data_IF_720810702079
#
_entry.id   IF_720810702079
#
_cell.length_a   1.000
_cell.length_b   1.000
_cell.length_c   1.000
_cell.angle_alpha   90.00
_cell.angle_beta   90.00
_cell.angle_gamma   90.00
#
_symmetry.space_group_name_H-M   'P 1'
#
loop_
_entity.id
_entity.type
_entity.pdbx_description
1 polymer ?
#
# COMPACT_ATOMS: atom_id res chain seq x y z
N UNK A 1 9.78 -12.29 -9.00
CA UNK A 1 9.51 -10.68 -9.10
C UNK A 1 10.81 -10.65 -8.14
N UNK A 2 11.34 -9.90 -8.50
CA UNK A 2 12.94 -9.45 -8.18
C UNK A 2 12.35 -8.34 -7.01
N UNK A 3 12.78 -7.69 -5.82
CA UNK A 3 12.53 -6.63 -4.64
C UNK A 3 12.67 -5.42 -5.16
N UNK A 4 12.59 -4.16 -5.24
CA UNK A 4 12.29 -2.81 -5.42
C UNK A 4 12.51 -2.07 -3.97
N UNK A 5 13.53 -1.14 -4.58
CA UNK A 5 13.30 0.27 -3.57
C UNK A 5 12.29 0.91 -4.02
N UNK A 6 11.85 1.79 -2.60
CA UNK A 6 10.96 3.18 -2.63
C UNK A 6 10.79 4.22 -4.11
N UNK A 7 12.31 4.15 -4.28
CA UNK A 7 12.53 5.60 -4.79
C UNK A 7 12.57 4.75 -6.73
N UNK A 8 13.26 3.68 -6.88
CA UNK A 8 12.93 2.15 -8.16
C UNK A 8 11.39 2.58 -8.58
N UNK A 9 10.48 2.14 -7.64
CA UNK A 9 8.69 2.09 -7.45
C UNK A 9 8.32 3.50 -7.75
N UNK A 10 9.03 4.49 -7.23
CA UNK A 10 8.27 6.35 -7.32
C UNK A 10 8.97 6.30 -8.88
N UNK A 11 9.80 6.19 -9.45
CA UNK A 11 10.34 7.08 -10.63
C UNK A 11 9.55 5.54 -11.73
N UNK A 12 9.04 4.32 -11.46
CA UNK A 12 8.33 3.52 -12.43
C UNK A 12 7.17 4.26 -12.70
N UNK A 13 6.54 4.13 -11.89
CA UNK A 13 5.11 4.81 -11.79
C UNK A 13 4.92 6.14 -12.35
N UNK A 14 5.96 7.26 -12.09
CA UNK A 14 6.46 8.56 -12.47
C UNK A 14 6.23 8.19 -13.69
N UNK A 15 7.13 7.77 -14.41
CA UNK A 15 7.36 6.98 -16.21
C UNK A 15 5.85 6.76 -16.54
N UNK A 16 5.53 5.60 -15.81
CA UNK A 16 4.14 4.78 -16.32
C UNK A 16 2.94 6.29 -16.57
N UNK A 17 2.61 7.19 -15.37
CA UNK A 17 2.12 8.09 -15.37
C UNK A 17 1.97 8.95 -16.32
N UNK A 18 3.02 9.67 -16.84
CA UNK A 18 3.50 10.38 -18.02
C UNK A 18 3.50 9.90 -19.11
N UNK A 19 3.55 9.27 -19.89
CA UNK A 19 3.25 7.61 -20.51
C UNK A 19 2.08 8.55 -21.01
N UNK A 20 0.85 8.06 -20.29
CA UNK A 20 -0.42 7.87 -21.00
C UNK A 20 -1.03 9.87 -20.25
N UNK A 21 -0.97 10.13 -19.33
CA UNK A 21 -1.35 11.49 -19.17
C UNK A 21 -0.35 12.91 -19.97
N UNK A 22 0.58 12.81 -20.31
CA UNK A 22 1.20 14.00 -21.26
C UNK A 22 2.57 13.51 -22.32
N UNK A 23 1.62 12.42 -23.01
CA UNK A 23 2.39 11.78 -24.00
C UNK A 23 3.45 12.40 -24.94
N UNK A 24 2.78 14.15 -25.05
CA UNK A 24 3.97 15.17 -25.71
C UNK A 24 4.92 14.90 -25.11
N UNK A 25 4.90 14.84 -23.92
CA UNK A 25 6.25 15.42 -23.33
C UNK A 25 7.45 13.57 -22.91
N UNK A 26 6.80 12.61 -23.04
CA UNK A 26 7.33 11.40 -23.13
C UNK A 26 8.33 10.70 -24.12
N UNK A 27 9.08 10.23 -24.44
CA UNK A 27 9.84 9.65 -22.79
C UNK A 27 10.70 10.94 -22.21
N UNK A 28 11.21 10.65 -20.53
CA UNK A 28 11.26 12.12 -19.73
C UNK A 28 12.84 11.84 -19.45
N UNK A 29 13.27 13.51 -19.81
CA UNK A 29 14.71 13.32 -19.76
C UNK A 29 14.51 13.32 -17.95
N UNK A 30 15.88 13.26 -17.46
CA UNK A 30 16.24 13.21 -16.08
C UNK A 30 15.73 14.46 -14.79
N UNK A 31 15.54 15.55 -15.56
CA UNK A 31 15.02 16.72 -14.72
C UNK A 31 13.61 16.60 -14.44
N UNK A 32 12.86 16.61 -15.90
CA UNK A 32 11.69 16.08 -16.31
C UNK A 32 10.90 15.13 -14.96
N UNK A 33 12.09 14.18 -14.80
CA UNK A 33 11.37 12.82 -14.30
C UNK A 33 11.43 12.92 -13.03
N UNK A 34 12.91 13.90 -12.42
CA UNK A 34 12.94 14.25 -10.81
C UNK A 34 11.76 15.32 -10.46
N UNK A 35 11.36 16.09 -11.38
CA UNK A 35 9.80 16.90 -11.18
C UNK A 35 8.59 16.19 -10.85
N UNK A 36 8.31 14.97 -12.03
CA UNK A 36 7.34 14.21 -11.51
C UNK A 36 7.11 13.31 -10.71
N UNK A 37 8.70 12.44 -9.97
CA UNK A 37 8.67 11.56 -8.79
C UNK A 37 8.67 13.31 -7.66
N UNK A 38 8.43 14.26 -7.16
CA UNK A 38 8.25 15.10 -6.25
C UNK A 38 7.36 16.06 -6.49
N UNK A 39 5.94 15.75 -7.42
CA UNK A 39 4.62 16.59 -7.47
C UNK A 39 4.38 16.29 -5.79
N UNK A 40 3.50 17.34 -5.50
CA UNK A 40 3.01 17.16 -4.16
C UNK A 40 1.48 16.58 -4.64
N UNK A 41 0.55 16.73 -5.69
CA UNK A 41 -0.81 15.69 -6.07
C UNK A 41 -0.44 14.39 -6.16
N UNK A 42 -0.74 13.78 -6.46
CA UNK A 42 -1.03 12.31 -6.62
C UNK A 42 0.19 11.91 -6.09
N UNK A 43 0.79 11.99 -4.98
CA UNK A 43 2.46 11.56 -4.37
C UNK A 43 1.86 11.05 -3.26
N UNK A 44 1.61 9.90 -2.18
CA UNK A 44 1.67 9.65 -1.36
C UNK A 44 3.09 8.49 -0.41
N UNK A 45 4.38 8.86 -0.04
CA UNK A 45 4.54 10.08 0.46
C UNK A 45 5.03 10.80 -0.65
N UNK A 46 4.72 12.35 0.00
CA UNK A 46 5.28 13.39 -0.65
C UNK A 46 6.82 13.39 -0.42
N UNK A 47 7.78 13.18 -1.55
CA UNK A 47 9.45 13.32 -1.36
C UNK A 47 9.83 14.49 -2.14
N UNK A 48 11.43 14.43 -1.85
CA UNK A 48 11.78 15.47 -2.28
C UNK A 48 12.91 15.03 -2.82
N UNK A 49 13.38 14.23 -4.10
CA UNK A 49 14.50 13.54 -4.55
C UNK A 49 15.17 14.63 -5.35
N UNK A 50 16.88 14.19 -5.33
CA UNK A 50 17.35 15.20 -6.71
C UNK A 50 17.81 14.33 -7.55
N UNK A 51 18.35 15.24 -8.50
CA UNK A 51 19.19 14.57 -9.90
C UNK A 51 19.72 13.50 -9.59
N UNK A 52 20.71 13.61 -8.57
CA UNK A 52 22.06 12.52 -8.64
C UNK A 52 20.78 11.39 -8.29
N UNK A 53 20.03 11.48 -7.32
CA UNK A 53 19.97 10.16 -6.68
C UNK A 53 18.32 9.51 -8.06
N UNK A 54 17.69 10.48 -8.75
CA UNK A 54 17.18 9.96 -9.93
C UNK A 54 17.54 9.49 -10.91
N UNK A 55 19.46 9.79 -11.07
CA UNK A 55 20.09 9.22 -12.31
C UNK A 55 20.71 7.62 -12.21
N UNK A 56 21.13 7.70 -10.46
CA UNK A 56 21.96 6.53 -9.98
C UNK A 56 20.83 5.60 -9.86
N UNK A 57 19.11 5.85 -9.53
CA UNK A 57 18.08 4.92 -9.39
C UNK A 57 18.04 4.41 -10.66
N UNK A 58 17.76 5.13 -11.87
CA UNK A 58 17.43 5.03 -13.49
C UNK A 58 18.57 3.75 -13.90
N UNK A 59 19.76 4.20 -13.54
CA UNK A 59 20.84 3.00 -13.75
C UNK A 59 20.45 1.41 -13.09
N UNK A 60 20.31 1.44 -11.63
CA UNK A 60 19.72 0.43 -11.50
C UNK A 60 18.62 -0.06 -12.27
N UNK A 61 17.36 0.83 -12.35
CA UNK A 61 16.29 0.34 -13.35
C UNK A 61 16.68 -0.17 -14.39
N UNK A 62 17.51 0.10 -15.36
CA UNK A 62 17.55 -0.11 -16.28
C UNK A 62 18.51 -1.16 -16.52
N UNK A 63 19.53 -1.84 -15.58
CA UNK A 63 20.18 -3.15 -15.17
C UNK A 63 19.09 -4.34 -14.90
N UNK A 64 18.38 -3.60 -14.29
CA UNK A 64 16.96 -4.85 -14.36
C UNK A 64 16.18 -4.90 -15.47
N UNK A 65 16.38 -4.15 -16.32
CA UNK A 65 15.24 -4.42 -17.59
C UNK A 65 14.48 -3.68 -17.46
N UNK A 66 13.98 -2.69 -16.80
CA UNK A 66 12.24 -2.32 -16.04
C UNK A 66 12.27 -0.50 -17.00
N UNK A 67 13.24 0.23 -17.00
CA UNK A 67 13.40 0.97 -17.48
C UNK A 67 14.67 1.06 -18.94
N UNK A 68 14.04 1.96 -20.07
CA UNK A 68 15.30 1.83 -21.18
C UNK A 68 15.58 3.35 -21.49
N UNK A 69 16.68 3.48 -21.94
CA UNK A 69 17.26 4.40 -22.38
C UNK A 69 16.71 4.64 -24.13
N UNK A 70 16.06 6.08 -24.46
CA UNK A 70 15.98 6.38 -25.94
C UNK A 70 16.85 7.14 -26.33
N UNK A 71 17.41 6.75 -27.25
CA UNK A 71 18.55 6.83 -27.86
C UNK A 71 18.04 6.87 -29.68
N UNK A 72 18.24 8.68 -30.15
CA UNK A 72 18.03 8.99 -31.33
C UNK A 72 18.88 9.95 -32.07
N UNK A 73 19.14 10.46 -33.31
CA UNK A 73 19.72 11.37 -33.85
C UNK A 73 20.04 12.34 -33.45
N UNK A 74 18.90 13.04 -33.31
CA UNK A 74 17.90 14.38 -32.76
C UNK A 74 18.65 14.67 -31.28
N UNK A 75 18.41 13.61 -30.07
CA UNK A 75 18.03 13.12 -29.12
C UNK A 75 19.48 13.60 -28.10
N UNK A 76 19.89 15.00 -28.41
CA UNK A 76 21.34 15.59 -27.50
C UNK A 76 20.97 15.03 -25.76
N UNK A 77 19.70 15.10 -25.33
CA UNK A 77 19.65 14.93 -24.10
C UNK A 77 19.70 13.42 -23.71
N UNK A 78 19.60 12.61 -23.09
CA UNK A 78 19.19 11.64 -22.55
C UNK A 78 17.46 11.24 -22.19
N UNK A 79 16.81 10.38 -22.66
CA UNK A 79 15.20 10.43 -22.53
C UNK A 79 15.11 8.64 -21.62
N UNK A 80 14.23 8.84 -20.96
CA UNK A 80 14.00 7.53 -20.44
C UNK A 80 12.30 7.49 -20.41
N UNK A 81 12.12 5.79 -20.47
CA UNK A 81 11.07 5.28 -20.72
C UNK A 81 10.42 4.23 -20.11
N UNK A 82 9.52 3.54 -19.41
CA UNK A 82 9.43 2.27 -18.60
C UNK A 82 8.99 1.71 -20.10
N UNK A 83 9.99 0.21 -19.04
CA UNK A 83 9.51 -0.90 -20.14
C UNK A 83 8.36 -1.84 -19.39
N UNK A 84 8.26 -1.63 -18.10
CA UNK A 84 7.65 -2.53 -17.01
C UNK A 84 6.82 -3.23 -17.38
N UNK A 85 5.99 -2.33 -17.93
CA UNK A 85 4.23 -3.06 -18.22
C UNK A 85 4.94 -4.20 -19.42
N UNK A 86 5.77 -4.10 -20.10
CA UNK A 86 5.85 -5.25 -21.30
C UNK A 86 6.50 -6.06 -20.50
N UNK A 87 7.34 -5.62 -20.22
CA UNK A 87 8.48 -6.80 -18.96
C UNK A 87 7.84 -7.71 -18.57
N UNK A 88 6.75 -7.43 -17.46
CA UNK A 88 5.77 -8.20 -17.11
C UNK A 88 4.48 -8.63 -17.55
N UNK A 89 4.07 -8.55 -18.52
CA UNK A 89 3.12 -8.21 -19.74
C UNK A 89 2.11 -8.30 -19.16
N UNK A 90 1.74 -6.90 -18.74
CA UNK A 90 0.56 -5.97 -17.69
C UNK A 90 -0.18 -5.40 -18.86
N UNK A 91 -1.31 -5.88 -18.90
CA UNK A 91 -2.60 -5.21 -19.49
C UNK A 91 -2.82 -3.56 -19.35
N UNK A 92 -3.22 -2.39 -20.12
CA UNK A 92 -3.41 -1.46 -20.06
C UNK A 92 -4.13 -1.11 -18.23
N UNK A 93 -4.87 -1.83 -17.93
CA UNK A 93 -6.02 -1.68 -16.98
C UNK A 93 -4.78 -2.40 -15.79
N UNK A 94 -4.31 -3.24 -15.89
CA UNK A 94 -3.42 -3.85 -14.61
C UNK A 94 -2.17 -2.76 -14.62
N UNK A 95 -2.05 -2.05 -15.52
CA UNK A 95 -0.44 -1.10 -15.60
C UNK A 95 -1.35 -0.35 -15.24
N UNK A 96 -2.51 0.11 -14.89
CA UNK A 96 -3.21 1.86 -14.54
C UNK A 96 -3.11 1.04 -12.94
N UNK A 97 -3.77 0.12 -12.70
CA UNK A 97 -4.00 -0.19 -11.02
C UNK A 97 -2.01 0.22 -10.57
N UNK A 98 -1.41 -0.58 -11.28
CA UNK A 98 0.03 -0.37 -10.62
C UNK A 98 0.53 0.81 -10.61
N UNK A 99 0.56 1.45 -11.46
CA UNK A 99 0.68 2.50 -11.28
C UNK A 99 0.12 3.90 -10.08
N UNK A 100 -1.52 3.28 -9.63
CA UNK A 100 -1.82 4.08 -8.68
C UNK A 100 -0.83 3.44 -7.54
N UNK A 101 -1.39 2.34 -7.12
CA UNK A 101 -0.16 1.71 -5.83
C UNK A 101 1.30 2.12 -5.93
N UNK A 102 1.46 2.39 -6.83
CA UNK A 102 3.50 2.83 -7.06
C UNK A 102 2.96 4.23 -6.42
N UNK A 103 2.33 4.86 -6.75
CA UNK A 103 2.34 6.21 -6.29
C UNK A 103 1.78 7.01 -5.37
N UNK A 104 0.62 5.92 -4.96
CA UNK A 104 0.24 6.66 -3.88
C UNK A 104 -0.17 5.14 -2.10
N UNK A 105 0.70 4.70 -2.76
CA UNK A 105 0.34 2.90 -1.62
C UNK A 105 -0.53 2.35 -1.67
N UNK A 106 -1.45 2.18 -0.11
CA UNK A 106 -2.21 1.21 -0.08
C UNK A 106 -3.75 2.02 -0.75
N UNK A 107 -4.93 1.25 -1.13
CA UNK A 107 -5.59 2.00 -1.73
C UNK A 107 -6.94 1.03 -1.52
N UNK A 108 -8.35 1.76 -1.08
CA UNK A 108 -9.32 0.90 -2.01
C UNK A 108 -9.83 0.76 -3.46
N UNK A 109 -10.49 -0.01 -3.47
CA UNK A 109 -11.11 -0.26 -5.19
C UNK A 109 -11.84 1.51 -5.52
N UNK A 110 -12.64 1.91 -5.32
CA UNK A 110 -13.00 3.03 -5.30
C UNK A 110 -11.94 4.17 -5.71
N UNK A 111 -11.21 4.24 -4.81
CA UNK A 111 -9.97 5.17 -4.89
C UNK A 111 -8.96 4.86 -6.22
N UNK A 112 -8.71 3.72 -6.70
CA UNK A 112 -8.11 2.41 -7.61
C UNK A 112 -8.70 3.37 -8.93
N UNK A 113 -10.35 3.11 -8.73
CA UNK A 113 -11.08 3.64 -10.18
C UNK A 113 -10.66 4.74 -10.55
N UNK A 114 -11.42 5.50 -9.15
CA UNK A 114 -11.03 7.08 -9.89
C UNK A 114 -9.74 7.76 -9.96
N UNK A 115 -9.03 7.42 -9.39
CA UNK A 115 -7.26 7.62 -9.98
C UNK A 115 -6.72 6.98 -11.09
N UNK A 116 -6.96 6.21 -11.36
CA UNK A 116 -6.89 5.42 -12.76
C UNK A 116 -7.13 5.95 -14.22
N UNK A 117 -8.18 7.12 -14.16
CA UNK A 117 -8.51 7.44 -15.08
C UNK A 117 -8.32 8.11 -16.33
N UNK A 118 -7.19 8.88 -16.22
CA UNK A 118 -5.76 9.02 -17.15
C UNK A 118 -5.22 8.14 -17.96
N UNK A 119 -5.01 6.86 -17.21
CA UNK A 119 -4.32 5.25 -17.97
C UNK A 119 -5.34 4.79 -18.56
N UNK A 120 -6.53 4.06 -17.80
CA UNK A 120 -7.32 3.62 -17.84
C UNK A 120 -8.79 3.97 -17.65
N UNK A 121 -9.95 3.90 -17.72
CA UNK A 121 -11.06 4.54 -17.31
C UNK A 121 -12.16 2.80 -17.15
N UNK A 122 -11.47 2.43 -15.93
CA UNK A 122 -12.60 1.59 -15.70
C UNK A 122 -13.99 1.71 -15.55
N UNK A 123 -15.16 0.72 -15.99
CA UNK A 123 -16.53 1.28 -16.22
C UNK A 123 -17.36 1.27 -15.04
N UNK A 124 -17.17 0.14 -14.14
CA UNK A 124 -17.36 0.39 -12.78
C UNK A 124 -16.45 -0.60 -11.59
N UNK A 125 -17.24 -0.88 -10.61
CA UNK A 125 -16.24 -1.13 -9.45
C UNK A 125 -15.88 -2.85 -9.56
N UNK A 126 -16.70 -3.34 -10.10
CA UNK A 126 -16.38 -4.97 -10.37
C UNK A 126 -15.39 -5.36 -11.69
N UNK A 127 -15.10 -4.25 -12.37
CA UNK A 127 -14.24 -4.85 -13.17
C UNK A 127 -12.88 -3.90 -12.56
N UNK A 128 -12.51 -3.10 -11.82
CA UNK A 128 -11.52 -3.16 -11.44
C UNK A 128 -11.28 -3.76 -9.73
N UNK A 129 -12.34 -4.40 -9.54
CA UNK A 129 -12.24 -5.58 -8.12
C UNK A 129 -11.19 -7.25 -9.33
N UNK A 130 -12.35 -6.74 -10.39
CA UNK A 130 -11.75 -8.48 -11.38
C UNK A 130 -10.09 -8.22 -11.95
N UNK A 131 -9.74 -6.94 -12.25
CA UNK A 131 -8.21 -6.22 -12.73
C UNK A 131 -7.63 -6.58 -11.33
N UNK A 132 -8.08 -6.42 -9.96
CA UNK A 132 -7.11 -6.70 -8.41
C UNK A 132 -7.08 -8.39 -8.56
N UNK A 133 -8.02 -9.15 -8.55
CA UNK A 133 -7.93 -10.29 -8.97
C UNK A 133 -7.35 -10.74 -9.71
N UNK A 134 -6.83 -10.90 -10.86
CA UNK A 134 -5.80 -11.12 -12.09
C UNK A 134 -4.54 -11.01 -11.50
N UNK A 135 -4.10 -9.44 -11.07
CA UNK A 135 -2.83 -9.32 -10.49
C UNK A 135 -2.59 -9.92 -8.78
N UNK A 136 -3.34 -10.42 -8.07
CA UNK A 136 -3.39 -11.12 -7.36
C UNK A 136 -2.50 -12.52 -7.22
N UNK A 137 -3.93 -13.30 -8.72
CA UNK A 137 -3.45 -14.59 -9.08
C UNK A 137 -2.26 -14.72 -10.20
N UNK A 138 -1.76 -13.73 -11.22
CA UNK A 138 -0.52 -13.83 -12.13
C UNK A 138 -0.01 -15.10 -11.59
N UNK A 139 0.55 -15.61 -12.51
CA UNK A 139 1.63 -16.59 -12.59
C UNK A 139 3.04 -16.41 -12.13
N UNK A 140 3.13 -15.37 -12.27
CA UNK A 140 4.60 -14.85 -12.12
C UNK A 140 4.47 -14.42 -10.37
N UNK A 141 3.59 -14.82 -10.06
CA UNK A 141 3.53 -14.41 -8.46
C UNK A 141 2.81 -12.82 -8.34
N UNK A 142 2.01 -12.90 -6.77
CA UNK A 142 0.83 -12.01 -6.89
C UNK A 142 1.96 -10.64 -6.77
N UNK A 143 0.96 -9.52 -7.41
CA UNK A 143 1.97 -8.14 -7.76
C UNK A 143 1.36 -7.22 -6.66
N UNK A 144 -0.07 -8.10 -6.21
CA UNK A 144 -0.93 -6.96 -5.40
C UNK A 144 -1.23 -8.25 -4.15
N UNK A 145 -1.68 -7.46 -2.88
CA UNK A 145 -1.79 -8.01 -2.41
C UNK A 145 -3.24 -7.37 -1.55
N UNK A 146 -4.24 -8.13 -1.05
CA UNK A 146 -5.61 -7.23 -0.33
C UNK A 146 -4.98 -7.42 1.02
N UNK A 147 -5.10 -6.36 1.97
CA UNK A 147 -4.88 -6.06 2.88
C UNK A 147 -6.06 -6.36 4.16
N UNK A 148 -6.04 -7.04 4.96
CA UNK A 148 -6.99 -7.30 6.44
C UNK A 148 -7.50 -5.60 6.73
N UNK A 149 -8.77 -6.15 7.38
CA UNK A 149 -9.87 -5.06 7.58
C UNK A 149 -9.44 -4.52 8.21
N UNK A 150 -9.59 -2.96 8.36
CA UNK A 150 -10.09 -2.22 9.56
C UNK A 150 -11.16 -2.56 10.03
N UNK A 151 -12.17 -2.59 10.88
CA UNK A 151 -13.47 -2.98 11.28
C UNK A 151 -14.50 -1.48 10.75
N UNK A 152 -14.88 -2.05 9.86
CA UNK A 152 -15.80 -1.00 9.59
C UNK A 152 -15.47 -0.51 8.31
N UNK A 153 -13.94 -0.68 7.66
CA UNK A 153 -13.23 0.02 6.58
C UNK A 153 -13.57 -0.93 5.28
N UNK A 154 -13.60 -0.05 3.69
CA UNK A 154 -13.02 -0.85 2.86
C UNK A 154 -11.71 -1.51 3.00
N UNK A 155 -12.11 -2.72 1.97
CA UNK A 155 -10.37 -3.60 1.96
C UNK A 155 -9.59 -2.54 0.91
N UNK A 156 -8.35 -2.39 1.31
CA UNK A 156 -7.43 -2.16 0.95
C UNK A 156 -5.94 -2.95 0.14
N UNK A 157 -5.77 -2.46 -0.79
CA UNK A 157 -5.21 -3.08 -1.63
C UNK A 157 -3.66 -2.60 -2.01
N UNK A 158 -2.53 -3.35 -2.05
CA UNK A 158 -1.12 -2.37 -2.06
C UNK A 158 -0.82 -3.62 -2.21
N UNK A 159 0.66 -3.17 -3.33
CA UNK A 159 1.64 -3.69 -4.48
C UNK A 159 2.78 -4.66 -3.58
N UNK A 160 2.98 -5.68 -3.90
CA UNK A 160 4.25 -6.13 -3.69
C UNK A 160 5.90 -5.92 -3.90
N UNK A 161 5.88 -5.44 -4.88
CA UNK A 161 7.44 -5.06 -5.68
C UNK A 161 8.13 -4.59 -4.39
N UNK A 162 7.97 -3.74 -2.94
CA UNK A 162 8.64 -3.74 -2.48
C UNK A 162 8.53 -4.44 -0.84
N UNK A 163 8.54 -5.80 -1.80
CA UNK A 163 8.13 -6.89 -0.21
C UNK A 163 6.78 -6.50 0.16
N UNK A 164 6.75 -7.73 0.94
CA UNK A 164 5.35 -7.71 1.65
C UNK A 164 5.16 -7.03 3.13
N UNK A 165 4.14 -6.19 2.95
CA UNK A 165 3.89 -5.12 3.66
C UNK A 165 3.80 -5.56 5.42
N UNK A 166 5.02 -4.80 5.78
CA UNK A 166 5.07 -5.81 7.71
C UNK A 166 3.48 -5.28 7.83
N UNK A 167 3.12 -6.93 8.57
CA UNK A 167 1.79 -7.32 8.92
C UNK A 167 1.78 -6.01 10.78
N UNK A 168 1.17 -5.21 10.17
CA UNK A 168 1.18 -4.65 12.08
C UNK A 168 0.59 -6.09 12.66
N UNK A 169 0.67 -6.25 13.93
CA UNK A 169 0.49 -7.11 14.70
C UNK A 169 -1.34 -7.05 14.94
N UNK A 170 -2.39 -7.16 14.62
CA UNK A 170 -3.53 -7.18 14.94
C UNK A 170 -3.64 -6.49 16.56
N UNK A 171 -4.15 -5.16 16.39
CA UNK A 171 -4.44 -4.39 17.77
C UNK A 171 -5.02 -5.78 18.33
N UNK A 172 -5.16 -5.91 19.50
CA UNK A 172 -5.78 -7.01 20.54
C UNK A 172 -7.24 -6.40 20.17
N UNK A 173 -8.16 -7.38 19.52
CA UNK A 173 -9.27 -6.61 19.49
C UNK A 173 -10.43 -6.82 20.94
N UNK A 174 -10.47 -5.44 21.13
CA UNK A 174 -11.32 -5.12 22.38
C UNK A 174 -12.34 -6.09 22.40
N UNK A 175 -12.57 -6.82 23.69
CA UNK A 175 -13.26 -7.66 23.66
C UNK A 175 -14.73 -6.90 23.37
N UNK A 176 -15.79 -7.76 22.75
CA UNK A 176 -16.75 -7.09 22.68
C UNK A 176 -17.85 -6.62 23.88
N UNK A 177 -18.43 -5.94 23.92
CA UNK A 177 -19.45 -5.58 24.97
C UNK A 177 -20.11 -6.29 25.87
N UNK A 178 -20.33 -7.24 25.32
CA UNK A 178 -20.88 -8.50 25.98
C UNK A 178 -20.12 -9.62 26.82
N UNK A 179 -18.49 -9.44 25.87
CA UNK A 179 -17.62 -10.35 26.57
C UNK A 179 -17.22 -9.04 27.78
N UNK A 180 -17.05 -8.23 27.26
CA UNK A 180 -16.65 -7.04 28.91
C UNK A 180 -17.41 -7.37 30.14
N UNK A 181 -19.08 -7.48 29.62
CA UNK A 181 -19.97 -7.52 30.61
C UNK A 181 -19.99 -8.84 31.24
N UNK A 182 -19.92 -9.74 30.37
CA UNK A 182 -19.59 -11.12 31.13
C UNK A 182 -17.95 -11.01 32.23
N UNK A 183 -16.91 -10.70 31.56
CA UNK A 183 -16.30 -10.57 32.71
C UNK A 183 -16.05 -9.66 33.82
N UNK A 184 -17.40 -8.74 33.58
CA UNK A 184 -16.91 -7.75 35.02
C UNK A 184 -18.49 -8.36 35.53
N UNK A 185 -18.47 -9.37 35.27
CA UNK A 185 -20.12 -9.96 36.13
C UNK A 185 -19.54 -11.02 36.87
N UNK A 186 -18.54 -11.92 36.02
CA UNK A 186 -18.00 -12.69 37.04
C UNK A 186 -16.83 -12.38 38.02
N UNK A 187 -15.75 -11.18 37.42
CA UNK A 187 -15.06 -10.21 38.64
C UNK A 187 -16.23 -10.08 39.95
N UNK A 188 -17.37 -9.37 39.43
CA UNK A 188 -18.34 -8.55 40.62
C UNK A 188 -18.40 -9.98 41.49
N UNK A 189 -19.11 -11.63 41.13
CA UNK A 189 -18.90 -12.46 41.37
C UNK A 189 -18.40 -12.74 42.94
N UNK A 190 -16.85 -13.05 42.23
CA UNK A 190 -15.70 -13.17 43.22
C UNK A 190 -15.66 -12.26 44.19
N UNK A 191 -15.96 -10.94 44.05
CA UNK A 191 -15.39 -10.00 44.68
C UNK A 191 -16.11 -10.39 45.86
N UNK A 192 -17.52 -10.35 45.65
CA UNK A 192 -18.88 -10.36 46.29
C UNK A 192 -18.70 -11.79 47.63
N UNK A 193 -17.98 -12.62 47.26
CA UNK A 193 -17.59 -13.90 47.44
C UNK A 193 -16.67 -13.63 48.60
N UNK A 194 -15.52 -13.26 48.21
CA UNK A 194 -14.55 -12.98 49.07
C UNK A 194 -14.56 -12.05 49.90
N UNK A 195 -15.47 -10.96 49.78
CA UNK A 195 -16.39 -9.75 50.68
C UNK A 195 -16.59 -10.65 51.91
N UNK A 196 -17.65 -11.57 51.45
CA UNK A 196 -18.87 -12.49 52.17
C UNK A 196 -17.49 -12.83 53.86
N UNK A 197 -16.50 -14.05 52.84
CA UNK A 197 -15.65 -14.03 53.45
C UNK A 197 -14.63 -13.69 54.40
N UNK A 198 -14.14 -12.35 53.77
CA UNK A 198 -13.45 -11.31 54.76
C UNK A 198 -14.36 -10.64 56.16
N UNK A 199 -15.56 -10.55 55.52
CA UNK A 199 -16.48 -10.40 56.75
C UNK A 199 -16.80 -11.04 57.98
N UNK A 200 -16.66 -12.30 57.49
CA UNK A 200 -17.33 -13.69 58.07
C UNK A 200 -16.20 -13.56 59.04
N UNK A 201 -14.77 -13.72 59.00
CA UNK A 201 -13.30 -13.80 59.59
C UNK A 201 -13.44 -12.33 60.25
N UNK A 202 -13.95 -11.23 60.09
CA UNK A 202 -13.48 -10.28 60.87
C UNK A 202 -14.50 -9.92 61.99
N UNK A 203 -15.62 -10.50 62.11
CA UNK A 203 -16.71 -11.04 63.07
C UNK A 203 -16.14 -11.65 63.98
N UNK A 204 -15.70 -13.22 63.27
CA UNK A 204 -14.63 -14.07 64.22
C UNK A 204 -13.66 -13.34 64.90
N UNK A 205 -12.52 -12.74 64.39
CA UNK A 205 -11.78 -12.16 64.81
C UNK A 205 -12.02 -11.30 66.06
N UNK A 206 -13.16 -10.33 65.64
CA UNK A 206 -13.35 -9.12 67.10
C UNK A 206 -13.88 -9.58 68.23
N UNK A 207 -14.46 -10.91 67.86
CA UNK A 207 -15.10 -11.65 68.84
C UNK A 207 -14.16 -12.40 69.93
N UNK A 208 -12.78 -12.31 69.40
CA UNK A 208 -11.65 -13.21 69.93
C UNK A 208 -11.03 -12.37 71.29
N UNK A 209 -11.28 -10.50 70.96
CA UNK A 209 -11.17 -9.54 71.58
C UNK A 209 -12.03 -9.30 72.72
N UNK A 210 -13.29 -9.82 72.71
CA UNK A 210 -14.41 -9.46 74.25
C UNK A 210 -14.38 -11.02 74.66
#
# INVERSE_FOLDING_TARGET
MELLSQEEVRIIGSLIEKEYSTPEYYPLTINSLTNACNQKSSRNPVVNYDEILVEITIQKLRDKKLVSKVTGPDQRVPKYQQVFSQFYNLTKKQTAVMCVLFLRGAQTIGEIKSRSYRIYEFENLAETEQTLDELINIENGPFVIKLPKDTGRENRFTHLFCGEPERQPEAPKEPSAEERITALEEKVSSLEEKYVSLKDEFEIFKKSFE
#
